data_IF_300401674214
#
_entry.id   IF_300401674214
#
_cell.length_a   1.000
_cell.length_b   1.000
_cell.length_c   1.000
_cell.angle_alpha   90.00
_cell.angle_beta   90.00
_cell.angle_gamma   90.00
#
_symmetry.space_group_name_H-M   'P 1'
#
loop_
_entity.id
_entity.type
_entity.pdbx_description
1 polymer ?
#
# COMPACT_ATOMS: atom_id res chain seq x y z
N UNK A 1 -5.19 -3.94 1.15
CA UNK A 1 -5.41 -3.44 1.98
C UNK A 1 -5.94 -1.83 1.66
N UNK A 2 -5.45 -1.29 0.94
CA UNK A 2 -6.09 -0.05 0.60
C UNK A 2 -7.20 0.14 0.66
N UNK A 3 -8.37 -0.41 -0.25
CA UNK A 3 -9.55 -0.82 0.01
C UNK A 3 -10.40 -0.56 1.03
N UNK A 4 -9.45 -0.78 2.06
CA UNK A 4 -9.97 -1.56 3.66
C UNK A 4 -9.88 0.09 4.21
N UNK A 5 -8.54 0.60 3.96
CA UNK A 5 -8.51 1.79 4.36
C UNK A 5 -9.29 2.98 3.59
N UNK A 6 -10.01 2.89 2.65
CA UNK A 6 -10.70 3.95 1.82
C UNK A 6 -11.84 3.38 2.92
N UNK A 7 -12.74 2.56 3.43
CA UNK A 7 -13.47 2.13 4.45
C UNK A 7 -13.34 3.29 5.43
N UNK A 8 -12.16 3.23 5.89
CA UNK A 8 -12.05 4.14 7.12
C UNK A 8 -12.08 5.66 7.10
N UNK A 9 -11.57 5.80 5.84
CA UNK A 9 -11.41 7.72 5.72
C UNK A 9 -13.07 7.67 4.90
N UNK A 10 -13.54 7.30 4.50
CA UNK A 10 -15.25 7.30 4.21
C UNK A 10 -16.21 7.63 5.36
N UNK A 11 -16.06 6.65 6.20
CA UNK A 11 -16.56 6.66 7.45
C UNK A 11 -16.05 7.98 8.31
N UNK A 12 -14.83 8.80 8.99
CA UNK A 12 -13.92 9.25 9.36
C UNK A 12 -14.86 10.89 8.82
N UNK A 13 -15.34 10.74 7.27
CA UNK A 13 -15.29 12.18 6.66
C UNK A 13 -16.76 12.11 6.72
N UNK A 14 -18.07 11.21 7.31
CA UNK A 14 -18.90 11.29 7.12
C UNK A 14 -19.11 11.68 8.73
N UNK A 15 -18.32 11.01 9.96
CA UNK A 15 -18.18 12.16 11.18
C UNK A 15 -18.06 13.69 11.19
N UNK A 16 -17.13 13.42 10.49
CA UNK A 16 -16.48 15.24 10.25
C UNK A 16 -17.93 16.23 9.55
N UNK A 17 -18.63 15.37 8.56
CA UNK A 17 -20.04 16.31 8.15
C UNK A 17 -20.85 16.21 9.57
N UNK A 18 -21.05 14.84 9.87
CA UNK A 18 -22.02 15.42 11.29
C UNK A 18 -21.44 16.39 12.28
N UNK A 19 -20.28 16.29 12.22
CA UNK A 19 -19.52 17.15 13.06
C UNK A 19 -19.51 18.59 12.68
N UNK A 20 -20.20 19.25 11.41
CA UNK A 20 -20.27 20.69 10.75
C UNK A 20 -19.79 20.99 10.17
N UNK A 21 -18.45 20.09 9.82
CA UNK A 21 -16.83 19.90 8.69
C UNK A 21 -17.55 20.15 7.50
N UNK A 22 -17.53 21.37 6.09
CA UNK A 22 -18.29 21.46 5.23
C UNK A 22 -16.98 20.67 4.40
N UNK A 23 -17.12 19.35 3.60
CA UNK A 23 -16.45 18.20 2.59
C UNK A 23 -17.31 18.01 2.22
N UNK A 24 -17.43 18.33 1.06
CA UNK A 24 -18.10 18.18 0.00
C UNK A 24 -17.99 16.86 -1.12
N UNK A 25 -18.53 15.75 -1.85
CA UNK A 25 -18.00 15.19 -2.61
C UNK A 25 -16.80 15.15 -3.52
N UNK A 26 -16.95 16.62 -4.29
CA UNK A 26 -15.51 17.17 -4.49
C UNK A 26 -14.45 17.26 -3.80
N UNK A 27 -14.31 17.67 -2.78
CA UNK A 27 -13.24 17.33 -2.00
C UNK A 27 -12.56 16.11 -1.79
N UNK A 28 -13.79 15.21 -1.23
CA UNK A 28 -13.52 13.62 -1.08
C UNK A 28 -13.35 13.33 -2.11
N UNK A 29 -13.42 13.20 -3.79
CA UNK A 29 -13.11 12.40 -4.86
C UNK A 29 -11.61 13.05 -4.96
N UNK A 30 -11.50 14.61 -5.03
CA UNK A 30 -10.17 15.12 -5.24
C UNK A 30 -9.23 14.87 -4.21
N UNK A 31 -9.08 14.58 -2.92
CA UNK A 31 -8.61 14.42 -1.84
C UNK A 31 -8.20 13.07 -1.90
N UNK A 32 -8.92 12.14 -2.61
CA UNK A 32 -8.68 10.33 -3.06
C UNK A 32 -7.90 9.87 -4.03
N UNK A 33 -8.16 11.20 -5.01
CA UNK A 33 -6.81 11.11 -6.52
C UNK A 33 -5.72 11.65 -5.84
N UNK A 34 -5.73 12.30 -5.40
CA UNK A 34 -4.13 13.18 -5.36
C UNK A 34 -3.80 12.56 -3.70
N UNK A 35 -4.13 11.32 -2.93
CA UNK A 35 -3.33 11.26 -1.96
C UNK A 35 -1.91 11.59 -1.81
N UNK A 36 -0.96 11.10 -2.64
CA UNK A 36 0.39 11.18 -2.63
C UNK A 36 0.95 12.86 -2.71
N UNK A 37 0.21 13.22 -3.74
CA UNK A 37 0.41 14.38 -3.94
C UNK A 37 0.24 16.00 -2.48
N UNK A 38 -1.08 15.49 -1.90
CA UNK A 38 -1.26 16.72 -0.76
C UNK A 38 -0.87 15.74 0.23
N UNK A 39 -0.39 14.54 0.60
CA UNK A 39 -0.18 14.39 2.22
C UNK A 39 1.09 13.83 1.92
N UNK A 40 1.82 13.96 1.16
CA UNK A 40 3.46 13.23 0.88
C UNK A 40 3.24 11.57 1.43
N UNK A 41 2.64 10.81 1.09
CA UNK A 41 2.49 9.35 1.73
C UNK A 41 2.98 8.38 0.80
N UNK A 42 3.83 8.39 0.59
CA UNK A 42 5.05 7.55 -0.03
C UNK A 42 4.88 5.92 0.69
N UNK A 43 5.65 4.91 -1.01
CA UNK A 43 5.77 3.67 0.46
C UNK A 43 4.99 2.87 0.48
N UNK A 44 3.70 2.94 -0.52
CA UNK A 44 2.31 2.17 -0.43
C UNK A 44 1.90 1.41 -1.38
N UNK A 45 2.20 0.69 -1.99
CA UNK A 45 2.87 -0.05 -3.40
C UNK A 45 2.81 1.54 -4.43
N UNK A 46 4.49 1.41 -4.51
CA UNK A 46 4.51 2.83 -4.89
C UNK A 46 5.19 2.61 -6.40
N UNK A 47 4.55 2.47 -7.54
CA UNK A 47 5.37 2.86 -8.59
C UNK A 47 6.29 3.93 -9.02
N UNK A 48 7.20 3.62 -8.92
CA UNK A 48 8.29 4.53 -9.33
C UNK A 48 8.97 4.55 -10.71
N UNK A 49 8.67 3.60 -11.45
CA UNK A 49 9.34 2.63 -12.72
C UNK A 49 8.12 1.81 -13.58
N UNK A 50 8.06 1.70 -15.18
CA UNK A 50 7.11 1.07 -15.50
C UNK A 50 7.77 0.16 -16.86
N UNK A 51 8.97 0.36 -17.46
CA UNK A 51 9.37 -0.52 -18.20
C UNK A 51 11.11 -0.53 -17.06
N UNK A 52 11.64 -1.84 -16.45
CA UNK A 52 10.56 -2.57 -15.77
C UNK A 52 9.50 -1.64 -15.12
N UNK A 53 8.52 -2.66 -14.27
CA UNK A 53 8.10 -2.32 -13.30
C UNK A 53 8.52 -2.28 -11.77
N UNK A 54 8.62 -0.84 -11.25
CA UNK A 54 9.73 -1.00 -10.23
C UNK A 54 8.59 -0.58 -9.19
N UNK A 55 8.42 -0.69 -7.94
CA UNK A 55 7.25 -0.69 -6.98
C UNK A 55 8.14 -0.70 -5.87
N UNK A 56 8.14 0.59 -5.14
CA UNK A 56 8.54 0.60 -3.05
C UNK A 56 7.28 0.29 -2.52
N UNK A 57 7.72 -0.21 -1.33
CA UNK A 57 6.35 -0.65 -0.38
C UNK A 57 7.38 -0.40 1.12
N UNK A 58 6.39 -0.40 2.06
CA UNK A 58 7.36 0.08 3.54
C UNK A 58 6.34 -1.30 4.35
N UNK A 59 5.92 -2.00 4.02
CA UNK A 59 5.66 -2.95 4.65
C UNK A 59 6.74 -4.00 5.41
N UNK A 60 6.87 -4.09 6.50
CA UNK A 60 7.44 -4.53 7.71
C UNK A 60 6.65 -5.63 8.49
N UNK A 61 5.74 -6.09 8.55
CA UNK A 61 5.26 -6.99 9.35
C UNK A 61 4.39 -7.86 9.04
N UNK A 62 4.00 -9.55 9.36
CA UNK A 62 3.45 -10.21 8.92
C UNK A 62 2.48 -9.94 8.15
N UNK A 63 1.42 -9.09 8.53
CA UNK A 63 -0.13 -8.67 7.70
C UNK A 63 0.02 -7.79 7.01
N UNK A 64 1.40 -6.64 6.93
CA UNK A 64 1.38 -5.97 5.65
C UNK A 64 2.22 -6.63 4.33
N UNK A 65 2.99 -8.10 4.80
CA UNK A 65 3.87 -8.56 3.99
C UNK A 65 2.43 -9.34 3.32
N UNK A 66 1.91 -9.98 3.73
CA UNK A 66 0.90 -11.30 3.22
C UNK A 66 -0.12 -10.06 2.20
N UNK A 67 -0.43 -8.73 2.72
CA UNK A 67 -1.26 -8.00 1.62
C UNK A 67 0.00 -8.14 -0.03
N UNK A 68 1.13 -7.45 0.97
CA UNK A 68 1.77 -7.29 -0.46
C UNK A 68 2.11 -8.72 -1.03
N UNK A 69 1.98 -9.89 -0.79
CA UNK A 69 2.48 -10.92 -1.65
C UNK A 69 0.98 -11.19 -2.06
N UNK A 70 0.33 -10.91 -1.84
CA UNK A 70 -1.15 -10.64 -2.61
C UNK A 70 -0.93 -10.23 -3.67
N UNK A 71 -0.87 -8.59 -3.29
CA UNK A 71 -0.79 -7.84 -5.01
C UNK A 71 0.19 -7.87 -5.75
N UNK A 72 1.30 -8.97 -5.04
CA UNK A 72 2.17 -9.09 -6.44
C UNK A 72 1.94 -10.29 -7.18
N UNK A 73 1.16 -11.25 -6.67
CA UNK A 73 0.62 -12.33 -7.09
C UNK A 73 -0.61 -11.81 -8.36
N UNK A 74 -1.27 -10.93 -7.68
CA UNK A 74 -2.70 -10.30 -9.12
C UNK A 74 -1.33 -9.10 -10.16
N UNK A 75 -0.14 -9.12 -9.75
CA UNK A 75 0.69 -7.97 -10.70
C UNK A 75 1.03 -8.72 -11.97
N UNK A 76 0.76 -9.27 -12.90
CA UNK A 76 1.17 -9.76 -14.03
C UNK A 76 3.02 -9.67 -14.35
N UNK A 77 3.53 -10.32 -14.08
CA UNK A 77 4.90 -10.34 -14.77
C UNK A 77 5.86 -11.71 -15.10
N UNK A 78 6.86 -11.78 -15.54
CA UNK A 78 7.47 -12.81 -15.99
C UNK A 78 8.88 -13.55 -15.36
N UNK A 79 9.27 -11.91 -14.84
CA UNK A 79 10.09 -12.21 -13.64
C UNK A 79 10.16 -11.27 -12.41
N UNK A 80 9.82 -11.82 -11.43
CA UNK A 80 9.32 -10.81 -10.07
C UNK A 80 11.50 -11.16 -9.38
N UNK A 81 11.44 -9.80 -9.17
CA UNK A 81 12.86 -9.15 -8.64
C UNK A 81 12.39 -8.62 -7.32
N UNK A 82 13.28 -9.32 -5.86
CA UNK A 82 12.93 -8.60 -4.50
C UNK A 82 13.40 -8.04 -3.90
N UNK A 83 13.96 -6.70 -3.77
CA UNK A 83 14.84 -6.39 -3.12
C UNK A 83 14.57 -6.07 -1.70
N UNK A 84 14.84 -6.93 -0.54
CA UNK A 84 13.99 -6.71 1.07
C UNK A 84 15.49 -6.04 1.84
N UNK A 85 14.39 -5.34 2.47
CA UNK A 85 15.58 -4.69 4.12
C UNK A 85 14.37 -4.68 5.11
N UNK A 86 15.11 -5.56 6.31
CA UNK A 86 14.55 -5.67 7.26
C UNK A 86 15.46 -5.17 8.36
N UNK A 87 14.80 -4.67 9.47
CA UNK A 87 15.09 -4.49 10.60
C UNK A 87 15.50 -5.74 11.88
N UNK A 88 16.40 -5.71 12.49
CA UNK A 88 17.16 -7.10 12.98
C UNK A 88 16.71 -7.48 14.04
N UNK A 89 14.96 -6.58 14.39
CA UNK A 89 14.35 -7.35 15.24
C UNK A 89 13.52 -7.93 14.95
N UNK A 90 13.18 -8.22 13.36
CA UNK A 90 11.95 -9.04 13.19
C UNK A 90 12.29 -10.25 12.73
N UNK A 91 10.90 -11.26 12.89
CA UNK A 91 11.13 -12.92 12.59
C UNK A 91 11.60 -12.82 11.01
N UNK A 92 12.96 -12.88 10.46
CA UNK A 92 13.24 -13.25 8.73
C UNK A 92 12.75 -13.89 8.59
N UNK A 93 12.62 -15.24 9.10
CA UNK A 93 12.56 -16.77 8.56
C UNK A 93 11.17 -16.74 7.89
N UNK A 94 9.97 -16.34 9.20
CA UNK A 94 8.93 -16.31 9.19
C UNK A 94 8.84 -15.06 7.99
N UNK A 95 9.16 -13.89 7.80
CA UNK A 95 8.55 -13.30 6.63
C UNK A 95 8.89 -13.39 5.16
N UNK A 96 10.36 -14.44 5.42
CA UNK A 96 10.88 -15.17 3.78
C UNK A 96 9.92 -15.86 3.29
N UNK A 97 9.29 -16.86 4.14
CA UNK A 97 9.02 -17.87 3.61
C UNK A 97 7.26 -17.64 2.91
N UNK A 98 6.64 -16.16 3.58
CA UNK A 98 5.73 -15.61 2.83
C UNK A 98 5.71 -15.05 0.82
N UNK A 99 7.23 -14.79 0.49
CA UNK A 99 7.36 -14.34 -0.43
C UNK A 99 7.39 -15.47 -1.49
N UNK A 100 7.33 -15.22 -2.63
CA UNK A 100 7.16 -16.68 -4.13
C UNK A 100 8.15 -17.25 -4.21
N UNK A 101 8.45 -18.20 -4.06
CA UNK A 101 9.88 -19.20 -4.37
C UNK A 101 10.50 -19.31 -5.52
N UNK A 102 9.82 -18.47 -6.37
CA UNK A 102 10.38 -18.40 -7.59
C UNK A 102 10.87 -16.98 -7.83
N UNK A 103 10.99 -15.76 -7.01
CA UNK A 103 11.26 -14.94 -6.77
C UNK A 103 12.82 -14.74 -6.68
N UNK A 104 13.76 -13.55 -7.62
CA UNK A 104 15.19 -13.98 -7.08
C UNK A 104 15.31 -12.32 -6.18
#
# INVERSE_FOLDING_TARGET
>A
YQKQNIKTVLTAVELLRKNNWHITPHHLAYGLQHVKALTHLHGRWEIIGTTPLVVLDIAHNANGIEQLVTQIRHTPHKHLHIILGMVKDKDHDEVLKLFPEQAT
#
